data_IF_475796944058
#
_entry.id   IF_475796944058
#
_cell.length_a   1.000
_cell.length_b   1.000
_cell.length_c   1.000
_cell.angle_alpha   90.00
_cell.angle_beta   90.00
_cell.angle_gamma   90.00
#
_symmetry.space_group_name_H-M   'P 1'
#
loop_
_entity.id
_entity.type
_entity.pdbx_description
1 polymer ?
#
# COMPACT_ATOMS: atom_id res chain seq x y z
N UNK A 1 7.54 -2.54 -12.08
CA UNK A 1 6.80 -1.36 -12.85
C UNK A 1 7.48 0.15 -12.97
N UNK A 2 8.21 0.53 -11.58
CA UNK A 2 8.78 1.84 -11.63
C UNK A 2 10.07 1.31 -10.68
N UNK A 3 11.09 2.40 -10.81
CA UNK A 3 11.99 2.79 -9.74
C UNK A 3 11.71 3.76 -8.46
N UNK A 4 11.71 3.21 -7.58
CA UNK A 4 11.22 4.12 -6.28
C UNK A 4 12.35 3.84 -5.23
N UNK A 5 12.31 4.39 -3.72
CA UNK A 5 13.60 4.72 -2.78
C UNK A 5 13.31 6.08 -2.40
N UNK A 6 13.59 7.11 -2.80
CA UNK A 6 13.22 8.31 -2.99
C UNK A 6 11.17 8.73 -2.03
N UNK A 7 11.44 9.04 -1.41
CA UNK A 7 9.94 9.02 -0.82
C UNK A 7 8.97 10.11 -1.70
N UNK A 8 7.82 9.33 -1.70
CA UNK A 8 7.16 10.53 -2.21
C UNK A 8 6.70 9.91 -3.56
N UNK A 9 7.96 9.46 -4.25
CA UNK A 9 7.52 9.24 -5.87
C UNK A 9 6.65 8.44 -6.32
N UNK A 10 6.50 7.11 -5.56
CA UNK A 10 6.61 5.94 -6.15
C UNK A 10 4.29 6.23 -5.92
N UNK A 11 3.56 7.53 -5.16
CA UNK A 11 2.49 7.49 -5.50
C UNK A 11 2.12 8.49 -6.53
N UNK A 12 3.33 9.46 -7.26
CA UNK A 12 3.06 10.12 -8.16
C UNK A 12 3.39 9.68 -9.09
N UNK A 13 4.07 8.54 -9.36
CA UNK A 13 4.19 7.22 -10.40
C UNK A 13 2.65 6.81 -10.92
N UNK A 14 2.38 5.92 -9.06
CA UNK A 14 0.96 5.09 -9.44
C UNK A 14 -0.13 5.86 -9.85
N UNK A 15 0.14 7.80 -9.75
CA UNK A 15 -1.08 8.72 -10.28
C UNK A 15 -0.91 8.70 -12.32
N UNK A 16 0.62 8.53 -12.43
CA UNK A 16 0.63 8.99 -13.80
C UNK A 16 0.10 7.68 -14.24
N UNK A 17 0.70 6.55 -14.08
CA UNK A 17 0.05 4.98 -14.70
C UNK A 17 -1.71 4.97 -14.25
N UNK A 18 -2.57 5.32 -13.69
CA UNK A 18 -3.91 5.39 -13.55
C UNK A 18 -4.41 6.50 -14.60
N UNK A 19 -3.99 7.29 -14.45
CA UNK A 19 -4.30 8.31 -15.84
C UNK A 19 -3.75 7.65 -17.13
N UNK A 20 -2.60 6.47 -17.26
CA UNK A 20 -2.16 6.17 -18.18
C UNK A 20 -3.72 4.75 -19.27
N UNK A 21 -4.00 4.28 -17.67
CA UNK A 21 -5.26 3.54 -17.78
C UNK A 21 -6.13 4.51 -18.69
N UNK A 22 -6.59 5.33 -17.93
CA UNK A 22 -8.28 5.86 -18.12
C UNK A 22 -8.10 6.45 -19.40
N UNK A 23 -6.70 7.45 -19.76
CA UNK A 23 -6.85 7.64 -21.59
C UNK A 23 -7.04 6.75 -21.81
N UNK A 24 -6.17 5.48 -22.23
CA UNK A 24 -5.48 4.40 -22.90
C UNK A 24 -7.02 3.59 -23.10
N UNK A 25 -8.25 3.95 -22.25
CA UNK A 25 -9.79 3.20 -21.59
C UNK A 25 -10.31 3.81 -22.70
N UNK A 26 -10.11 5.64 -22.55
CA UNK A 26 -11.24 6.40 -23.56
C UNK A 26 -10.89 6.16 -24.38
N UNK A 27 -9.91 6.33 -25.01
CA UNK A 27 -9.18 5.96 -26.57
C UNK A 27 -9.59 4.91 -27.55
N UNK A 28 -9.43 3.68 -26.43
CA UNK A 28 -9.70 2.42 -27.12
C UNK A 28 -10.81 1.35 -27.16
N UNK A 29 -11.25 1.68 -26.24
CA UNK A 29 -12.43 0.59 -25.87
C UNK A 29 -13.60 1.34 -26.30
N UNK A 30 -14.86 -0.01 -26.58
CA UNK A 30 -15.82 0.13 -27.45
C UNK A 30 -16.53 -0.10 -26.99
N UNK A 31 -18.12 -0.04 -27.13
CA UNK A 31 -19.28 -0.43 -26.00
C UNK A 31 -19.19 -2.71 -26.64
N UNK A 32 -19.52 -2.79 -25.82
CA UNK A 32 -19.36 -4.53 -25.57
C UNK A 32 -17.84 -4.74 -25.72
N UNK A 33 -16.64 -4.22 -25.96
CA UNK A 33 -15.42 -4.28 -25.95
C UNK A 33 -14.60 -3.30 -24.61
N UNK A 34 -14.24 -3.46 -23.62
CA UNK A 34 -13.57 -3.09 -22.51
C UNK A 34 -11.76 -3.94 -22.69
N UNK A 35 -10.98 -3.24 -23.53
CA UNK A 35 -9.41 -4.12 -23.60
C UNK A 35 -8.54 -3.33 -22.79
N UNK A 36 -9.39 -2.37 -22.39
CA UNK A 36 -7.94 -1.67 -21.22
C UNK A 36 -8.49 -1.27 -19.83
N UNK A 37 -8.70 -2.07 -19.14
CA UNK A 37 -9.41 -2.21 -17.91
C UNK A 37 -8.44 -2.74 -16.42
N UNK A 38 -7.91 -2.30 -16.22
CA UNK A 38 -7.17 -2.14 -15.12
C UNK A 38 -6.94 -1.52 -13.81
N UNK A 39 -6.72 -2.12 -12.51
CA UNK A 39 -6.60 -0.79 -11.76
C UNK A 39 -4.74 -0.82 -11.07
N UNK A 40 -4.71 0.65 -10.70
CA UNK A 40 -3.05 0.62 -10.46
C UNK A 40 -3.40 0.85 -8.56
N UNK A 41 -2.14 0.13 -8.34
CA UNK A 41 -2.57 0.13 -6.72
C UNK A 41 -0.90 0.90 -5.88
N UNK A 42 -0.87 1.12 -5.24
CA UNK A 42 0.29 2.06 -4.50
C UNK A 42 0.38 1.68 -2.87
N UNK A 43 1.41 1.34 -2.34
CA UNK A 43 1.84 1.26 -0.90
C UNK A 43 2.34 2.68 -0.52
N UNK A 44 2.23 2.96 0.51
CA UNK A 44 3.26 4.67 1.16
C UNK A 44 2.63 4.28 2.57
N UNK A 45 3.87 4.96 3.35
CA UNK A 45 3.63 4.85 4.42
C UNK A 45 4.12 6.67 4.74
N UNK A 46 4.27 7.17 6.33
CA UNK A 46 4.48 8.50 7.02
C UNK A 46 5.42 9.03 6.07
N UNK A 47 6.77 8.17 5.40
CA UNK A 47 7.64 9.21 4.52
C UNK A 47 7.20 9.84 3.68
N UNK A 48 6.34 9.16 2.43
CA UNK A 48 6.01 9.76 1.70
C UNK A 48 4.73 10.35 1.69
N UNK A 49 4.10 10.15 2.93
CA UNK A 49 3.28 11.65 2.83
C UNK A 49 3.31 12.80 3.25
N UNK A 50 4.15 13.06 4.06
CA UNK A 50 5.30 13.98 4.49
C UNK A 50 5.91 14.79 2.90
N UNK A 51 6.13 13.57 2.29
CA UNK A 51 6.55 14.63 0.97
C UNK A 51 6.03 15.39 0.19
N UNK A 52 6.09 16.87 -0.16
CA UNK A 52 5.86 17.45 -0.67
C UNK A 52 4.90 17.28 -2.09
N UNK A 53 5.86 16.49 -2.73
CA UNK A 53 5.43 15.66 -4.03
C UNK A 53 4.06 15.21 -3.99
N UNK A 54 4.18 14.38 -2.84
CA UNK A 54 2.57 13.66 -2.53
C UNK A 54 1.42 14.65 -2.38
N UNK A 55 1.53 15.59 -2.03
CA UNK A 55 0.86 16.36 -2.10
C UNK A 55 -0.27 16.67 -2.94
N UNK A 56 0.90 17.37 -4.38
CA UNK A 56 0.75 17.37 -5.79
C UNK A 56 0.07 16.61 -6.32
N UNK A 57 0.68 15.40 -6.26
CA UNK A 57 0.57 14.12 -6.96
C UNK A 57 -1.14 14.01 -6.09
N UNK A 58 -1.80 13.89 -5.23
CA UNK A 58 -2.67 13.42 -4.41
C UNK A 58 -3.78 14.72 -4.79
N UNK A 59 -3.64 15.56 -4.96
CA UNK A 59 -4.51 16.59 -5.51
C UNK A 59 -5.08 16.31 -7.27
N UNK A 60 -4.24 16.02 -7.93
CA UNK A 60 -3.78 15.80 -9.69
C UNK A 60 -5.05 15.07 -9.47
N UNK A 61 -4.68 13.61 -8.59
CA UNK A 61 -5.24 12.55 -8.75
C UNK A 61 -6.90 12.61 -8.63
N UNK A 62 -7.15 13.46 -7.14
CA UNK A 62 -8.47 13.33 -6.87
C UNK A 62 -9.57 14.62 -8.10
N UNK A 63 -8.49 15.57 -8.47
CA UNK A 63 -8.93 16.17 -9.52
C UNK A 63 -9.25 15.92 -10.82
N UNK A 64 -8.55 14.72 -11.09
CA UNK A 64 -8.78 14.53 -12.97
C UNK A 64 -9.63 12.69 -12.06
N UNK A 65 -10.11 12.61 -10.78
CA UNK A 65 -10.93 11.12 -10.88
C UNK A 65 -10.69 10.19 -11.21
N UNK A 66 -9.22 9.79 -10.67
CA UNK A 66 -8.99 8.39 -11.35
C UNK A 66 -9.31 7.27 -10.50
N UNK A 67 -10.61 6.70 -10.75
CA UNK A 67 -11.34 6.09 -9.67
C UNK A 67 -10.68 4.91 -9.83
N UNK A 68 -9.94 4.30 -10.33
CA UNK A 68 -8.85 2.24 -10.54
C UNK A 68 -7.65 3.09 -10.11
N UNK A 69 -7.37 4.18 -9.02
CA UNK A 69 -6.24 4.45 -8.23
C UNK A 69 -6.67 3.92 -7.01
N UNK A 70 -5.83 2.57 -6.57
CA UNK A 70 -5.84 2.30 -4.94
C UNK A 70 -4.40 2.56 -4.18
N UNK A 71 -4.72 3.68 -3.18
CA UNK A 71 -3.31 3.60 -2.22
C UNK A 71 -3.53 3.17 -0.61
N UNK A 72 -2.57 2.28 -0.38
CA UNK A 72 -2.93 1.82 1.20
C UNK A 72 -1.93 2.54 1.41
N UNK A 73 -2.74 2.40 2.52
CA UNK A 73 -1.15 3.93 3.45
C UNK A 73 -1.15 2.74 4.76
N UNK A 74 0.51 2.25 4.89
CA UNK A 74 0.82 2.05 6.10
C UNK A 74 1.20 3.15 7.26
N UNK A 75 0.16 2.87 8.01
CA UNK A 75 -0.08 4.05 9.01
C UNK A 75 0.38 3.24 10.18
N UNK A 76 1.64 3.34 10.53
CA UNK A 76 2.29 2.11 11.50
C UNK A 76 2.59 3.32 13.11
N UNK A 77 2.52 4.73 12.58
CA UNK A 77 3.16 5.58 13.54
C UNK A 77 4.46 5.86 13.92
N UNK A 78 5.65 5.25 12.86
CA UNK A 78 7.02 5.47 13.38
C UNK A 78 7.69 5.64 11.81
N UNK A 79 8.78 6.75 12.00
CA UNK A 79 9.97 6.48 11.05
C UNK A 79 11.57 6.62 11.37
N UNK A 80 12.18 7.20 10.47
CA UNK A 80 13.79 6.63 11.24
C UNK A 80 13.48 7.27 12.10
N UNK A 81 13.24 8.94 12.76
CA UNK A 81 13.52 9.14 13.84
C UNK A 81 12.64 8.50 15.22
N UNK A 82 12.32 7.79 14.87
CA UNK A 82 11.17 7.24 15.77
C UNK A 82 9.32 7.68 15.61
N UNK A 83 8.87 7.75 16.67
CA UNK A 83 7.40 7.69 16.68
C UNK A 83 7.19 9.33 15.89
N UNK A 84 6.28 9.03 15.16
CA UNK A 84 6.29 9.96 14.47
C UNK A 84 4.91 11.33 14.73
N UNK A 85 4.56 11.30 15.67
CA UNK A 85 3.19 12.32 16.33
C UNK A 85 3.99 13.67 16.20
N UNK A 86 5.57 14.04 17.13
CA UNK A 86 6.05 15.38 17.52
C UNK A 86 5.90 15.68 15.72
N UNK A 87 6.24 15.18 14.82
CA UNK A 87 6.76 16.06 13.24
C UNK A 87 5.90 16.30 12.66
N UNK A 88 5.04 14.81 12.28
CA UNK A 88 4.05 14.48 11.38
C UNK A 88 2.35 14.26 11.96
N UNK A 89 1.75 15.55 12.36
CA UNK A 89 0.41 15.57 13.18
C UNK A 89 -1.07 15.88 12.13
N UNK A 90 -0.74 15.48 10.74
CA UNK A 90 -1.96 15.89 10.07
C UNK A 90 -2.61 14.58 10.46
N UNK A 91 -4.41 15.02 9.99
CA UNK A 91 -4.96 14.19 9.88
C UNK A 91 -5.42 13.85 8.18
N UNK A 92 -4.67 12.85 8.33
CA UNK A 92 -4.25 12.30 6.76
C UNK A 92 -5.93 11.73 5.63
N UNK A 93 -6.30 11.10 6.82
CA UNK A 93 -7.91 10.85 6.18
C UNK A 93 -8.19 12.20 5.81
N UNK A 94 -8.95 12.93 6.56
CA UNK A 94 -9.38 14.54 6.19
C UNK A 94 -8.55 15.31 4.99
N UNK A 95 -7.30 15.56 5.00
CA UNK A 95 -6.63 15.62 3.96
C UNK A 95 -6.87 15.05 2.04
N UNK A 96 -6.82 13.49 2.83
CA UNK A 96 -7.20 13.42 1.09
C UNK A 96 -8.62 13.29 0.46
N UNK A 97 -9.65 13.35 2.02
CA UNK A 97 -10.96 13.83 1.36
C UNK A 97 -11.03 15.32 1.27
N UNK A 98 -10.18 16.46 1.84
CA UNK A 98 -9.88 17.47 1.36
C UNK A 98 -9.75 17.58 -0.77
N UNK A 99 -8.83 16.65 -0.76
CA UNK A 99 -8.09 16.44 -2.44
C UNK A 99 -9.40 15.78 -3.23
N UNK A 100 -10.59 14.97 -2.19
CA UNK A 100 -11.62 14.53 -3.01
C UNK A 100 -11.41 13.20 -3.45
N UNK A 101 -10.81 12.56 -2.54
CA UNK A 101 -10.53 11.10 -2.91
C UNK A 101 -11.56 10.37 -1.94
N UNK A 102 -11.88 9.32 -2.17
CA UNK A 102 -12.55 8.35 -1.36
C UNK A 102 -11.48 7.53 -0.26
N UNK A 103 -11.80 7.50 1.28
CA UNK A 103 -11.52 7.19 2.15
C UNK A 103 -12.07 5.94 2.78
N UNK A 104 -11.04 5.04 3.04
CA UNK A 104 -11.61 3.67 4.02
C UNK A 104 -10.83 3.67 5.11
N UNK A 105 -11.36 3.25 6.45
CA UNK A 105 -10.51 3.19 7.52
C UNK A 105 -10.76 4.17 8.64
N UNK A 106 -9.72 3.86 9.64
CA UNK A 106 -8.58 3.22 9.55
C UNK A 106 -8.92 1.81 9.75
N UNK A 107 -8.72 0.85 9.15
CA UNK A 107 -9.00 -0.72 9.33
C UNK A 107 -7.57 -1.79 10.08
N UNK A 108 -7.85 -2.77 10.44
CA UNK A 108 -6.67 -3.48 11.14
C UNK A 108 -5.80 -4.13 10.19
N UNK A 109 -4.39 -3.25 9.52
CA UNK A 109 -3.48 -4.04 8.38
C UNK A 109 -3.34 -5.51 8.64
N UNK A 110 -3.21 -5.92 10.07
CA UNK A 110 -2.64 -7.20 10.01
C UNK A 110 -4.08 -8.44 10.15
N UNK A 111 -5.29 -7.94 9.92
CA UNK A 111 -6.18 -8.48 9.47
C UNK A 111 -6.98 -8.54 7.77
N UNK A 112 -6.26 -9.33 7.17
CA UNK A 112 -6.45 -10.14 6.05
C UNK A 112 -7.76 -10.39 5.40
N UNK A 113 -9.08 -10.22 5.92
CA UNK A 113 -10.43 -10.58 5.48
C UNK A 113 -10.79 -9.13 5.47
N UNK A 114 -9.96 -7.90 6.86
CA UNK A 114 -10.70 -6.40 5.80
C UNK A 114 -9.68 -5.70 5.36
N UNK A 115 -8.99 -6.55 4.93
CA UNK A 115 -8.21 -5.45 3.82
C UNK A 115 -8.77 -6.38 2.81
N UNK A 116 -8.97 -7.46 2.64
CA UNK A 116 -9.89 -7.80 1.31
C UNK A 116 -11.14 -7.41 1.41
N UNK A 117 -11.94 -7.23 2.25
CA UNK A 117 -12.69 -6.57 2.26
C UNK A 117 -12.81 -4.78 1.90
N UNK A 118 -11.95 -4.13 2.48
CA UNK A 118 -11.32 -2.83 1.80
C UNK A 118 -11.12 -2.21 0.46
N UNK A 119 -10.33 -3.42 -0.05
CA UNK A 119 -9.76 -3.43 -1.52
C UNK A 119 -10.87 -3.37 -2.41
N UNK A 120 -12.02 -4.51 -2.15
CA UNK A 120 -13.05 -5.10 -2.73
C UNK A 120 -14.09 -3.84 -3.00
N UNK A 121 -14.04 -3.13 -1.49
CA UNK A 121 -14.62 -1.34 -1.38
C UNK A 121 -14.84 -0.41 -2.15
N UNK A 122 -13.07 -0.44 -1.67
CA UNK A 122 -12.28 0.36 -2.81
C UNK A 122 -12.32 0.50 -5.17
N UNK A 123 -12.45 -0.78 -5.26
CA UNK A 123 -13.36 -1.18 -6.13
C UNK A 123 -14.47 -0.64 -7.55
N UNK A 124 -15.23 -0.51 -6.07
CA UNK A 124 -16.60 0.03 -6.42
C UNK A 124 -16.70 1.34 -6.70
N UNK A 125 -15.58 2.63 -6.21
CA UNK A 125 -16.04 3.54 -6.57
C UNK A 125 -15.55 3.79 -8.58
N UNK A 126 -16.63 4.30 -8.56
CA UNK A 126 -16.58 5.00 -9.97
C UNK A 126 -15.86 6.69 -10.12
N UNK A 127 -15.92 7.25 -9.29
CA UNK A 127 -15.30 8.52 -9.16
C UNK A 127 -14.05 8.95 -9.36
N UNK A 128 -13.66 8.29 -7.74
CA UNK A 128 -12.93 8.86 -6.71
C UNK A 128 -11.98 7.90 -6.79
N UNK A 129 -10.43 8.35 -7.20
CA UNK A 129 -9.02 7.43 -5.93
C UNK A 129 -9.43 7.44 -4.99
N UNK A 130 -8.82 5.93 -4.53
CA UNK A 130 -8.99 5.61 -2.49
C UNK A 130 -8.24 5.67 -2.36
N UNK A 131 -7.99 6.14 -0.74
CA UNK A 131 -7.00 5.75 0.17
C UNK A 131 -7.82 4.85 1.04
N UNK A 132 -6.69 3.77 1.39
CA UNK A 132 -7.11 2.64 2.60
C UNK A 132 -6.04 3.01 3.02
N UNK A 133 -6.70 3.18 4.69
CA UNK A 133 -5.85 3.34 6.28
C UNK A 133 -5.79 2.72 7.04
N UNK A 134 -4.88 1.29 6.47
CA UNK A 134 -4.23 0.54 6.81
C UNK A 134 -3.36 0.83 8.34
N UNK A 135 -4.13 0.08 9.65
CA UNK A 135 -3.61 0.19 10.77
C UNK A 135 -2.61 -1.02 10.96
N UNK A 136 -1.24 -0.65 10.93
CA UNK A 136 -0.11 -1.99 11.07
C UNK A 136 0.93 -1.53 12.55
N UNK A 137 1.58 -2.61 12.77
CA UNK A 137 2.73 -2.32 13.70
C UNK A 137 4.22 -2.65 13.02
N UNK A 138 5.23 -1.81 12.61
CA UNK A 138 6.09 -1.99 12.23
C UNK A 138 7.08 -2.82 12.71
N UNK A 139 7.73 -4.31 12.01
CA UNK A 139 8.28 -5.33 12.04
C UNK A 139 7.43 -6.35 13.14
N UNK A 140 6.05 -6.19 12.92
CA UNK A 140 5.35 -7.61 13.28
C UNK A 140 5.89 -8.68 13.66
N UNK A 141 5.52 -9.48 14.93
CA UNK A 141 5.99 -10.97 14.79
C UNK A 141 6.97 -10.57 15.69
N UNK A 142 8.03 -9.47 15.53
CA UNK A 142 9.24 -9.40 16.31
C UNK A 142 8.88 -9.29 17.93
N UNK A 143 9.52 -10.43 18.80
CA UNK A 143 9.08 -9.88 20.18
C UNK A 143 9.87 -8.68 20.61
N UNK A 144 10.91 -7.66 19.85
CA UNK A 144 11.52 -6.93 20.98
C UNK A 144 11.67 -5.92 19.91
N UNK A 145 11.34 -6.11 18.91
CA UNK A 145 11.70 -4.82 17.82
C UNK A 145 10.30 -3.90 17.00
N UNK A 146 9.32 -5.00 17.11
CA UNK A 146 7.84 -4.19 16.55
C UNK A 146 7.66 -3.31 17.10
N UNK A 147 7.32 -2.33 16.58
CA UNK A 147 7.14 -0.94 17.18
C UNK A 147 7.94 0.07 17.47
N UNK A 148 8.85 -0.35 16.78
CA UNK A 148 10.33 0.44 17.40
C UNK A 148 11.00 1.11 15.93
N UNK A 149 11.95 2.64 15.49
CA UNK A 149 12.58 2.45 14.92
C UNK A 149 13.65 1.73 14.52
N UNK A 150 14.06 1.04 14.72
CA UNK A 150 14.91 0.10 14.80
C UNK A 150 14.60 -1.15 14.05
N UNK A 151 13.08 -1.22 13.98
CA UNK A 151 13.06 -2.33 13.12
C UNK A 151 12.46 -1.75 11.42
N UNK A 152 12.74 -0.40 11.46
CA UNK A 152 12.89 0.20 9.68
C UNK A 152 14.14 0.24 9.26
N UNK A 153 15.09 0.27 9.79
CA UNK A 153 16.92 0.43 9.10
C UNK A 153 17.35 -0.91 9.27
N UNK A 154 17.17 -1.45 9.72
CA UNK A 154 18.44 -2.56 10.22
C UNK A 154 18.06 -4.05 10.24
N UNK A 155 18.98 -4.90 10.00
CA UNK A 155 18.73 -6.21 10.55
C UNK A 155 18.21 -6.24 11.50
N UNK A 156 17.23 -7.50 11.77
CA UNK A 156 17.36 -7.35 13.63
C UNK A 156 18.42 -8.64 14.18
N UNK A 157 18.99 -9.40 13.10
CA UNK A 157 20.05 -9.95 14.10
C UNK A 157 19.71 -11.48 14.32
N UNK A 158 20.47 -12.29 14.52
CA UNK A 158 20.31 -13.82 14.48
C UNK A 158 19.38 -14.47 15.59
N UNK A 159 19.81 -13.66 16.90
CA UNK A 159 18.97 -14.35 17.80
C UNK A 159 17.50 -13.86 17.64
N UNK A 160 17.03 -12.71 17.02
CA UNK A 160 15.72 -11.63 17.11
C UNK A 160 14.92 -12.79 15.89
N UNK A 161 15.89 -12.76 14.90
CA UNK A 161 15.35 -13.93 14.12
C UNK A 161 14.40 -14.99 14.64
N UNK A 162 15.22 -15.32 15.62
CA UNK A 162 14.93 -16.76 16.38
C UNK A 162 13.81 -17.20 16.95
N UNK A 163 13.45 -15.51 17.51
CA UNK A 163 12.31 -15.02 18.38
C UNK A 163 11.03 -14.76 17.64
N UNK A 164 11.19 -14.49 16.30
CA UNK A 164 10.31 -13.82 15.82
C UNK A 164 9.73 -15.27 15.34
N UNK A 165 10.93 -16.00 14.81
CA UNK A 165 10.56 -17.43 13.90
C UNK A 165 9.55 -18.18 14.85
N UNK A 166 10.24 -18.71 16.29
CA UNK A 166 9.10 -18.56 17.25
C UNK A 166 8.16 -18.29 17.51
N UNK A 167 7.64 -16.91 17.80
CA UNK A 167 6.35 -16.38 18.06
C UNK A 167 5.23 -16.09 16.41
N UNK A 168 6.10 -16.52 15.41
CA UNK A 168 4.83 -16.68 14.26
C UNK A 168 4.80 -18.07 14.14
N UNK A 169 5.46 -18.61 14.60
CA UNK A 169 5.60 -20.62 14.23
C UNK A 169 5.62 -20.90 13.23
N UNK A 170 7.09 -20.17 12.33
CA UNK A 170 7.56 -20.24 11.46
C UNK A 170 8.40 -21.35 11.28
N UNK A 171 8.31 -22.16 10.95
CA UNK A 171 9.50 -23.49 11.43
C UNK A 171 10.38 -23.79 9.77
N UNK A 172 10.43 -23.42 8.54
CA UNK A 172 10.96 -23.20 7.41
C UNK A 172 12.56 -22.41 7.80
N UNK A 173 13.50 -23.08 7.41
CA UNK A 173 14.72 -22.87 7.38
C UNK A 173 15.28 -21.11 6.30
N UNK A 174 16.06 -20.48 6.23
CA UNK A 174 16.06 -19.03 5.63
C UNK A 174 16.37 -19.62 4.26
N UNK A 175 15.25 -19.08 3.48
CA UNK A 175 14.95 -19.38 2.08
C UNK A 175 14.49 -20.71 1.63
N UNK A 176 13.85 -21.37 2.67
CA UNK A 176 12.86 -22.02 2.50
C UNK A 176 11.37 -21.87 2.46
N UNK A 177 10.48 -22.28 1.37
CA UNK A 177 9.20 -21.83 0.99
C UNK A 177 8.49 -23.21 1.26
N UNK A 178 7.78 -23.80 2.06
CA UNK A 178 6.68 -24.81 1.75
C UNK A 178 6.13 -25.12 0.57
N UNK A 179 6.06 -26.28 -0.16
CA UNK A 179 5.45 -26.45 -1.34
C UNK A 179 3.86 -25.53 -1.56
N UNK A 180 3.23 -26.32 -0.44
CA UNK A 180 1.85 -25.45 -0.19
C UNK A 180 1.98 -24.12 -0.49
N UNK A 181 2.89 -23.98 0.59
CA UNK A 181 2.56 -22.40 0.50
C UNK A 181 3.17 -21.74 -0.99
N UNK A 182 4.14 -22.24 -1.43
CA UNK A 182 4.19 -21.73 -2.92
C UNK A 182 3.61 -21.81 -3.73
N UNK A 183 2.26 -22.78 -3.81
CA UNK A 183 1.25 -23.79 -4.77
C UNK A 183 0.25 -22.23 -4.41
N UNK A 184 0.18 -22.22 -3.57
CA UNK A 184 -1.11 -21.07 -2.97
C UNK A 184 -0.74 -19.66 -3.50
N UNK A 185 0.42 -19.06 -3.52
CA UNK A 185 0.86 -18.14 -4.02
C UNK A 185 0.83 -17.65 -5.53
N UNK A 186 1.22 -19.26 -6.07
CA UNK A 186 1.98 -19.07 -7.62
C UNK A 186 0.78 -18.33 -8.52
N UNK A 187 0.65 -17.43 -9.17
CA UNK A 187 0.06 -17.07 -10.06
C UNK A 187 0.85 -17.24 -11.85
N UNK A 188 0.88 -18.11 -12.11
CA UNK A 188 1.48 -18.69 -13.66
C UNK A 188 0.43 -19.12 -14.26
N UNK A 189 -0.88 -20.20 -13.95
CA UNK A 189 -1.69 -20.26 -14.10
C UNK A 189 -2.77 -19.01 -14.93
N UNK A 190 -2.74 -18.09 -14.28
CA UNK A 190 -3.57 -16.60 -14.19
C UNK A 190 -2.91 -15.74 -15.58
N UNK A 191 -1.53 -15.53 -15.49
CA UNK A 191 -0.87 -14.78 -15.98
C UNK A 191 -0.88 -15.59 -17.32
N UNK A 192 -1.22 -16.46 -17.82
CA UNK A 192 -1.35 -16.88 -19.42
C UNK A 192 -2.12 -16.79 -20.77
N UNK A 193 -2.68 -15.78 -19.83
CA UNK A 193 -3.84 -14.74 -20.61
C UNK A 193 -3.14 -13.87 -21.83
#
# INVERSE_FOLDING_TARGET
ETTTGPLGQGITNAVGFALAEKLLASEFNREGHAVVDHHTYTFLGDGCLMEGISHEAVALAGAWKLNKLIALYDDNGISIDGQVAPWFADNTPLRFVACGWNVIGPIDGHDADKVAEAIAEAKKQTERPTLIVCKTHIGKGSPNRANTAKAHGEPLGAEEIKLTREALGWTSEPFVVPEDIYASWNAKANGQS
#
